data_IF_718863016174
#
_entry.id   IF_718863016174
#
_cell.length_a   1.000
_cell.length_b   1.000
_cell.length_c   1.000
_cell.angle_alpha   90.00
_cell.angle_beta   90.00
_cell.angle_gamma   90.00
#
_symmetry.space_group_name_H-M   'P 1'
#
loop_
_entity.id
_entity.type
_entity.pdbx_description
1 polymer ?
#
# COMPACT_ATOMS: atom_id res chain seq x y z
N UNK A 1 11.40 -9.52 -18.24
CA UNK A 1 11.44 -10.05 -17.22
C UNK A 1 10.48 -11.19 -17.21
N UNK A 2 10.20 -12.81 -16.66
CA UNK A 2 9.68 -13.73 -16.48
C UNK A 2 8.79 -13.21 -15.06
N UNK A 3 8.16 -13.66 -14.90
CA UNK A 3 7.40 -14.21 -13.24
C UNK A 3 8.02 -14.56 -12.17
N UNK A 4 8.74 -15.74 -12.82
CA UNK A 4 10.13 -16.32 -12.18
C UNK A 4 11.05 -15.53 -11.58
N UNK A 5 11.62 -14.70 -12.62
CA UNK A 5 12.82 -13.62 -12.24
C UNK A 5 11.94 -12.30 -11.11
N UNK A 6 11.04 -12.30 -11.14
CA UNK A 6 10.12 -11.34 -10.07
C UNK A 6 9.97 -11.80 -8.91
N UNK A 7 9.68 -13.24 -8.92
CA UNK A 7 9.75 -14.04 -7.67
C UNK A 7 10.89 -14.10 -6.90
N UNK A 8 12.25 -14.26 -8.03
CA UNK A 8 13.35 -14.38 -7.34
C UNK A 8 14.18 -13.41 -6.75
N UNK A 9 13.80 -12.26 -7.16
CA UNK A 9 13.81 -10.85 -6.98
C UNK A 9 13.04 -10.18 -5.57
N UNK A 10 11.95 -10.91 -5.56
CA UNK A 10 11.33 -10.74 -4.35
C UNK A 10 11.79 -11.41 -2.59
N UNK A 11 12.14 -12.39 -3.16
CA UNK A 11 12.84 -13.63 -1.98
C UNK A 11 13.80 -13.18 -2.00
N UNK A 12 14.85 -12.66 -3.02
CA UNK A 12 16.02 -12.02 -2.34
C UNK A 12 16.06 -10.72 -1.55
N UNK A 13 14.67 -9.94 -1.90
CA UNK A 13 15.08 -8.92 -1.38
C UNK A 13 14.39 -8.96 -0.09
N UNK A 14 13.65 -9.80 0.44
CA UNK A 14 13.02 -10.15 1.39
C UNK A 14 14.34 -10.51 2.49
N UNK A 15 15.34 -10.97 2.01
CA UNK A 15 16.67 -11.64 2.89
C UNK A 15 17.41 -10.23 2.78
N UNK A 16 17.65 -9.12 1.74
CA UNK A 16 18.60 -8.40 1.84
C UNK A 16 17.47 -7.19 1.40
N UNK A 17 16.45 -6.24 2.58
CA UNK A 17 15.38 -5.05 2.01
C UNK A 17 16.67 -4.20 2.04
N UNK A 18 16.44 -3.17 1.00
CA UNK A 18 17.65 -1.69 0.37
C UNK A 18 16.12 -1.25 -0.41
N UNK A 19 16.70 0.28 -0.26
CA UNK A 19 16.39 1.23 -1.65
C UNK A 19 16.61 0.92 -2.55
N UNK A 20 16.47 0.00 -3.54
CA UNK A 20 17.24 -0.48 -4.56
C UNK A 20 16.59 -0.33 -5.87
N UNK A 21 17.43 -0.29 -6.77
CA UNK A 21 17.19 0.33 -8.40
C UNK A 21 15.40 -0.59 -8.56
N UNK A 22 14.52 -0.11 -9.60
CA UNK A 22 13.48 -0.20 -10.02
C UNK A 22 13.94 -1.74 -11.00
N UNK A 23 12.74 -2.29 -11.06
CA UNK A 23 12.73 -3.22 -12.11
C UNK A 23 12.75 -2.73 -13.60
N UNK A 24 13.39 -3.69 -14.45
CA UNK A 24 13.60 -3.31 -15.86
C UNK A 24 12.34 -2.97 -16.35
N UNK A 25 12.29 -2.52 -17.27
CA UNK A 25 10.94 -1.83 -18.22
C UNK A 25 10.31 -1.08 -17.54
N UNK A 26 10.61 -0.30 -16.58
CA UNK A 26 9.96 0.81 -15.40
C UNK A 26 11.27 2.55 -16.42
N UNK A 27 10.53 3.10 -16.78
CA UNK A 27 11.03 4.08 -17.11
C UNK A 27 11.51 4.83 -15.87
N UNK A 28 13.04 5.10 -16.09
CA UNK A 28 14.27 5.69 -14.73
C UNK A 28 13.40 7.19 -14.40
N UNK A 29 12.94 7.51 -13.15
CA UNK A 29 12.77 8.38 -12.54
C UNK A 29 12.04 8.57 -11.63
N UNK A 30 12.00 9.24 -10.01
CA UNK A 30 11.35 9.29 -9.00
C UNK A 30 10.80 10.41 -8.94
N UNK A 31 9.81 11.18 -10.35
CA UNK A 31 9.61 12.17 -9.94
C UNK A 31 7.86 11.63 -9.17
N UNK A 32 6.94 12.49 -9.09
CA UNK A 32 5.54 12.56 -8.64
C UNK A 32 4.53 11.60 -9.74
N UNK A 33 5.14 12.39 -11.01
CA UNK A 33 4.15 11.54 -11.89
C UNK A 33 4.62 9.92 -12.08
N UNK A 34 5.90 10.06 -12.39
CA UNK A 34 5.96 8.50 -12.18
C UNK A 34 5.94 7.52 -11.49
N UNK A 35 5.93 8.11 -10.39
CA UNK A 35 5.47 7.09 -8.82
C UNK A 35 4.02 6.59 -8.82
N UNK A 36 3.05 7.77 -9.40
CA UNK A 36 1.63 7.18 -9.65
C UNK A 36 1.24 6.43 -10.32
N UNK A 37 1.72 7.70 -11.76
CA UNK A 37 1.38 7.13 -13.10
C UNK A 37 1.75 6.35 -13.93
N UNK A 38 3.14 5.71 -13.17
CA UNK A 38 3.55 4.91 -14.60
C UNK A 38 3.08 3.98 -15.13
N UNK A 39 3.41 3.25 -16.65
CA UNK A 39 2.77 2.16 -16.70
C UNK A 39 3.03 0.97 -16.01
N UNK A 40 1.55 0.34 -16.30
CA UNK A 40 1.50 -0.13 -15.58
C UNK A 40 1.55 -1.93 -15.68
N UNK A 41 2.52 -2.87 -15.44
CA UNK A 41 2.48 -3.98 -15.84
C UNK A 41 1.51 -5.16 -15.53
N UNK A 42 0.20 -5.14 -15.90
CA UNK A 42 -1.06 -5.43 -15.76
C UNK A 42 -0.88 -7.26 -15.63
N UNK A 43 -0.42 -7.79 -16.98
CA UNK A 43 0.09 -8.67 -16.85
C UNK A 43 0.28 -9.39 -15.51
N UNK A 44 1.25 -8.51 -15.00
CA UNK A 44 1.72 -9.15 -13.59
C UNK A 44 1.20 -8.71 -12.31
N UNK A 45 1.07 -7.47 -12.43
CA UNK A 45 -0.16 -7.64 -11.07
C UNK A 45 -1.17 -8.37 -11.30
N UNK A 46 -1.76 -8.83 -12.11
CA UNK A 46 -2.40 -10.17 -12.08
C UNK A 46 -1.78 -11.62 -11.31
N UNK A 47 -0.83 -11.32 -12.16
CA UNK A 47 0.14 -13.25 -11.87
C UNK A 47 0.21 -13.10 -9.98
N UNK A 48 0.52 -11.73 -9.76
CA UNK A 48 0.98 -11.73 -8.29
C UNK A 48 -0.75 -11.78 -7.44
N UNK A 49 -1.54 -10.70 -7.53
CA UNK A 49 -3.09 -10.96 -7.47
C UNK A 49 -3.08 -12.41 -6.96
N UNK A 50 -3.26 -13.24 -8.55
CA UNK A 50 -3.82 -14.97 -8.11
C UNK A 50 -2.64 -15.46 -7.24
N UNK A 51 -1.64 -15.43 -7.30
CA UNK A 51 -1.05 -16.24 -6.52
C UNK A 51 -1.14 -15.85 -5.02
N UNK A 52 -0.98 -14.24 -4.51
CA UNK A 52 -1.76 -14.10 -3.33
C UNK A 52 -2.96 -14.70 -3.08
N UNK A 53 -3.80 -14.90 -3.45
CA UNK A 53 -5.34 -15.35 -3.52
C UNK A 53 -5.30 -16.50 -3.19
N UNK A 54 -4.28 -17.56 -3.95
CA UNK A 54 -4.25 -18.99 -3.94
C UNK A 54 -3.53 -19.40 -2.48
N UNK A 55 -2.16 -18.92 -2.09
CA UNK A 55 -1.82 -18.84 -0.75
C UNK A 55 -2.74 -18.51 -0.21
N UNK A 56 -3.39 -17.17 -0.20
CA UNK A 56 -4.74 -17.38 1.20
C UNK A 56 -5.73 -18.42 1.38
N UNK A 57 -6.16 -18.10 0.08
CA UNK A 57 -7.26 -19.36 0.35
C UNK A 57 -7.39 -20.83 0.48
N UNK A 58 -6.02 -21.13 0.15
CA UNK A 58 -5.46 -22.26 0.43
C UNK A 58 -4.68 -23.14 1.43
N UNK A 59 -4.01 -21.74 1.80
CA UNK A 59 -3.13 -21.65 3.61
C UNK A 59 -3.41 -20.92 4.57
N UNK A 60 -2.84 -20.05 4.34
CA UNK A 60 -3.04 -18.81 4.87
C UNK A 60 -4.75 -18.32 5.56
N UNK A 61 -5.63 -18.33 5.16
CA UNK A 61 -6.75 -18.19 5.11
C UNK A 61 -7.72 -19.19 5.85
N UNK A 62 -7.45 -20.52 5.64
CA UNK A 62 -7.41 -21.55 6.39
C UNK A 62 -7.04 -21.84 8.30
N UNK A 63 -6.32 -21.27 7.97
CA UNK A 63 -4.65 -21.14 9.32
C UNK A 63 -5.35 -19.72 10.59
N UNK A 64 -5.59 -18.97 9.45
CA UNK A 64 -6.86 -17.45 9.67
C UNK A 64 -7.94 -17.88 10.54
N UNK A 65 -8.67 -19.10 9.89
CA UNK A 65 -10.02 -18.97 10.41
C UNK A 65 -9.82 -20.00 11.35
N UNK A 66 -9.75 -21.20 11.44
CA UNK A 66 -8.84 -21.86 12.48
C UNK A 66 -8.86 -21.25 13.96
N UNK A 67 -7.18 -20.58 13.79
CA UNK A 67 -7.00 -19.26 14.65
C UNK A 67 -8.01 -18.87 15.70
N UNK A 68 -9.00 -18.26 14.87
CA UNK A 68 -10.14 -17.11 14.93
C UNK A 68 -10.77 -18.34 15.41
N UNK A 69 -11.09 -19.19 15.03
CA UNK A 69 -12.52 -20.46 15.84
C UNK A 69 -11.66 -20.93 16.81
N UNK A 70 -10.53 -21.04 17.31
CA UNK A 70 -9.88 -21.55 18.70
C UNK A 70 -9.43 -20.41 19.81
N UNK A 71 -9.67 -19.25 19.33
CA UNK A 71 -9.30 -18.46 19.72
C UNK A 71 -10.56 -17.32 20.07
N UNK A 72 -11.25 -17.51 19.56
CA UNK A 72 -13.09 -17.51 19.82
C UNK A 72 -12.94 -15.28 19.26
N UNK A 73 -12.46 -15.15 18.51
CA UNK A 73 -12.57 -14.04 17.29
C UNK A 73 -13.33 -14.29 16.55
N UNK A 74 -13.88 -12.83 16.20
CA UNK A 74 -15.44 -12.92 15.24
C UNK A 74 -14.62 -11.78 14.21
N UNK A 75 -14.80 -12.17 13.20
CA UNK A 75 -14.68 -11.00 11.90
C UNK A 75 -15.94 -10.03 12.27
N UNK A 76 -15.72 -9.03 11.87
CA UNK A 76 -16.50 -7.64 11.95
C UNK A 76 -17.78 -7.64 10.69
N UNK A 77 -17.20 -7.63 9.71
CA UNK A 77 -16.99 -7.65 8.36
C UNK A 77 -18.66 -8.30 7.96
N UNK A 78 -19.69 -8.16 7.84
CA UNK A 78 -21.00 -8.23 7.24
C UNK A 78 -21.07 -8.40 5.87
N UNK A 79 -21.51 -9.63 5.21
CA UNK A 79 -20.95 -9.78 4.06
C UNK A 79 -22.12 -8.92 3.43
N UNK A 80 -23.11 -9.31 3.51
CA UNK A 80 -24.56 -8.55 3.16
C UNK A 80 -24.16 -6.95 2.88
N UNK A 81 -23.33 -6.79 3.43
CA UNK A 81 -23.10 -5.02 3.92
C UNK A 81 -21.57 -4.04 3.61
N UNK A 82 -21.08 -4.88 2.27
CA UNK A 82 -19.74 -5.08 2.13
C UNK A 82 -19.33 -3.47 1.74
N UNK A 83 -18.82 -2.02 2.55
CA UNK A 83 -18.36 -0.95 2.03
C UNK A 83 -17.24 -1.51 0.55
N UNK A 84 -17.81 -1.82 -0.62
CA UNK A 84 -17.21 -2.21 -1.35
C UNK A 84 -15.80 -0.87 -2.08
N UNK A 85 -16.71 0.32 -2.27
CA UNK A 85 -15.83 1.82 -2.54
C UNK A 85 -14.83 1.34 -1.24
N UNK A 86 -15.26 1.78 -0.13
CA UNK A 86 -14.25 1.49 0.85
C UNK A 86 -12.67 0.86 0.78
N UNK A 87 -13.42 -0.65 0.92
CA UNK A 87 -12.41 -1.38 0.73
C UNK A 87 -11.35 -1.68 -0.56
N UNK A 88 -12.36 -1.57 -1.92
CA UNK A 88 -11.40 -1.39 -3.75
C UNK A 88 -10.37 -0.50 -3.63
N UNK A 89 -11.37 1.01 -3.64
CA UNK A 89 -10.26 2.04 -3.94
C UNK A 89 -10.07 2.90 -2.66
N UNK A 90 -10.91 3.25 -1.69
CA UNK A 90 -10.44 4.13 -0.73
C UNK A 90 -9.03 3.80 0.22
N UNK A 91 -9.53 2.07 0.94
CA UNK A 91 -8.35 1.79 1.94
C UNK A 91 -7.12 1.37 0.80
N UNK A 92 -7.17 0.80 -0.05
CA UNK A 92 -5.68 0.63 -1.17
C UNK A 92 -4.95 1.99 -1.03
N UNK A 93 -5.46 3.19 -1.57
CA UNK A 93 -5.04 4.28 -1.77
C UNK A 93 -4.55 4.63 -0.53
N UNK A 94 -5.12 4.73 0.53
CA UNK A 94 -4.74 5.57 1.82
C UNK A 94 -3.90 4.60 2.97
N UNK A 95 -4.06 3.49 2.78
CA UNK A 95 -2.97 2.45 3.53
C UNK A 95 -2.03 2.68 2.69
N UNK A 96 -1.58 2.81 1.32
CA UNK A 96 -0.54 2.56 0.59
C UNK A 96 0.29 4.05 0.86
N UNK A 97 -0.42 4.81 1.35
CA UNK A 97 0.19 6.10 1.31
C UNK A 97 0.57 6.14 2.94
N UNK A 98 0.26 5.82 4.18
CA UNK A 98 0.03 5.23 5.19
C UNK A 98 1.38 4.22 5.04
N UNK A 99 1.69 3.16 5.00
CA UNK A 99 2.54 2.41 5.01
C UNK A 99 3.89 1.85 3.97
N UNK A 100 3.60 2.59 2.75
CA UNK A 100 4.10 2.47 2.01
C UNK A 100 5.20 3.65 1.21
N UNK A 101 4.72 4.55 1.73
CA UNK A 101 4.98 6.07 1.18
C UNK A 101 6.44 6.14 1.79
N UNK A 102 7.14 5.83 2.59
CA UNK A 102 8.22 6.12 3.74
C UNK A 102 9.03 5.58 2.99
N UNK A 103 8.48 4.05 2.34
CA UNK A 103 10.07 3.40 1.40
C UNK A 103 10.28 3.98 0.61
N UNK A 104 10.31 5.09 -0.04
CA UNK A 104 10.76 5.45 -1.59
C UNK A 104 10.89 7.22 -1.16
N UNK A 105 9.61 7.74 -0.22
CA UNK A 105 10.04 9.48 -0.18
C UNK A 105 9.91 9.54 1.38
N UNK A 106 11.41 9.06 2.35
CA UNK A 106 11.51 8.97 3.71
C UNK A 106 11.37 10.97 3.68
N UNK A 107 12.15 11.98 3.13
CA UNK A 107 11.72 13.31 3.47
C UNK A 107 10.27 13.64 3.58
N UNK A 108 9.31 13.02 2.98
CA UNK A 108 7.89 13.62 2.62
C UNK A 108 7.20 12.90 3.78
N UNK A 109 7.26 11.87 4.43
CA UNK A 109 6.84 11.12 5.64
C UNK A 109 6.03 11.71 6.50
N UNK A 110 7.00 12.69 7.02
CA UNK A 110 6.14 13.51 8.19
C UNK A 110 4.65 14.65 7.38
N UNK A 111 4.74 14.56 6.27
CA UNK A 111 3.72 15.84 6.17
C UNK A 111 2.74 14.86 5.36
N UNK A 112 3.18 14.07 4.49
CA UNK A 112 2.03 12.45 3.82
C UNK A 112 1.58 11.89 4.65
N UNK A 113 2.19 11.13 5.52
CA UNK A 113 1.75 9.93 6.35
C UNK A 113 0.70 10.30 7.47
N UNK A 114 1.22 11.81 8.34
CA UNK A 114 -0.10 11.94 9.13
C UNK A 114 -1.46 12.28 8.24
N UNK A 115 -1.42 13.23 7.35
CA UNK A 115 -2.47 13.20 6.12
C UNK A 115 -3.16 12.27 6.26
N UNK A 116 -2.52 11.28 5.32
CA UNK A 116 -2.74 9.87 5.41
C UNK A 116 -3.67 8.95 6.38
N UNK A 117 -3.30 9.17 7.48
CA UNK A 117 -3.63 8.80 9.22
C UNK A 117 -4.83 9.46 8.95
N UNK A 118 -4.90 10.34 8.66
CA UNK A 118 -6.41 11.37 8.86
C UNK A 118 -7.63 10.87 8.42
N UNK A 119 -6.83 10.54 6.90
CA UNK A 119 -7.95 10.04 6.25
C UNK A 119 -8.08 8.77 6.12
N UNK A 120 -7.54 7.86 6.51
CA UNK A 120 -8.15 6.58 6.55
C UNK A 120 -9.04 6.29 8.02
N UNK A 121 -8.56 7.54 8.77
CA UNK A 121 -9.95 7.23 10.26
C UNK A 121 -11.32 7.71 9.73
N UNK A 122 -10.88 8.50 9.31
CA UNK A 122 -12.22 9.80 8.85
C UNK A 122 -12.97 8.61 7.55
N UNK A 123 -12.90 7.47 6.71
CA UNK A 123 -13.20 7.32 5.51
C UNK A 123 -13.42 7.86 4.50
N UNK A 124 -14.48 7.14 3.54
CA UNK A 124 -14.28 7.86 2.27
C UNK A 124 -15.43 9.11 2.35
N UNK A 125 -15.28 9.87 3.15
CA UNK A 125 -16.22 10.90 2.80
C UNK A 125 -16.10 12.10 1.48
N UNK A 126 -17.48 12.56 1.21
CA UNK A 126 -17.74 13.37 -0.49
C UNK A 126 -16.55 14.01 -0.38
N UNK A 127 -15.74 15.33 0.53
CA UNK A 127 -14.70 15.85 0.29
C UNK A 127 -13.94 16.07 0.34
N UNK A 128 -13.28 14.13 0.55
CA UNK A 128 -12.06 13.75 0.92
C UNK A 128 -11.69 13.28 -0.40
N UNK A 129 -12.95 12.34 -1.07
CA UNK A 129 -12.94 11.88 -2.08
C UNK A 129 -12.48 12.93 -3.18
N UNK A 130 -12.86 14.13 -3.28
CA UNK A 130 -12.84 15.39 -4.00
C UNK A 130 -11.78 15.44 -4.14
N UNK A 131 -11.13 15.85 -2.49
CA UNK A 131 -9.53 16.27 -2.04
C UNK A 131 -8.58 15.63 -3.05
N UNK A 132 -8.82 13.86 -3.11
CA UNK A 132 -7.79 13.43 -3.16
C UNK A 132 -8.30 13.00 -5.09
N UNK A 133 -9.33 13.32 -5.50
CA UNK A 133 -8.82 13.57 -6.87
C UNK A 133 -8.16 14.87 -7.29
N UNK A 134 -8.14 16.11 -6.82
CA UNK A 134 -7.79 17.18 -7.23
C UNK A 134 -6.06 16.93 -7.02
N UNK A 135 -5.58 16.75 -5.79
CA UNK A 135 -4.06 15.68 -5.58
C UNK A 135 -3.86 14.93 -6.97
N UNK A 136 -4.33 13.89 -7.36
CA UNK A 136 -4.10 12.57 -8.07
C UNK A 136 -4.04 14.12 -9.49
N UNK A 137 -4.75 14.84 -9.93
CA UNK A 137 -5.03 15.72 -11.08
C UNK A 137 -3.55 16.30 -10.96
N UNK A 138 -3.27 16.88 -10.01
CA UNK A 138 -2.37 17.66 -9.89
C UNK A 138 -1.31 17.39 -9.87
N UNK A 139 -0.86 15.63 -9.49
CA UNK A 139 0.15 14.90 -9.64
C UNK A 139 0.56 14.62 -10.99
N UNK A 140 -0.66 14.67 -12.03
CA UNK A 140 -0.84 14.40 -13.28
C UNK A 140 -0.19 15.50 -14.09
N UNK A 141 -0.79 16.57 -13.67
CA UNK A 141 -0.33 18.09 -14.26
C UNK A 141 1.49 17.81 -14.50
N UNK A 142 1.70 17.41 -13.07
CA UNK A 142 3.05 17.95 -12.56
C UNK A 142 4.09 17.03 -13.58
N UNK A 143 3.37 16.35 -14.55
CA UNK A 143 4.44 15.95 -15.61
C UNK A 143 5.07 17.09 -16.97
N UNK A 144 3.77 17.84 -16.67
CA UNK A 144 4.07 19.07 -17.73
C UNK A 144 4.99 20.35 -17.11
N UNK A 145 4.48 20.22 -15.54
CA UNK A 145 5.73 21.57 -15.34
C UNK A 145 6.99 21.54 -14.81
N UNK A 146 7.95 20.75 -15.72
CA UNK A 146 8.94 20.12 -15.01
C UNK A 146 10.15 21.04 -14.60
N UNK A 147 9.10 21.09 -13.08
CA UNK A 147 10.03 22.05 -12.14
C UNK A 147 11.57 21.70 -12.59
N UNK A 148 12.87 22.18 -12.54
CA UNK A 148 14.18 21.36 -12.51
C UNK A 148 14.54 21.25 -10.58
N UNK A 149 14.80 20.50 -10.05
CA UNK A 149 15.17 20.28 -8.85
C UNK A 149 16.38 21.04 -8.55
N UNK A 150 16.16 22.48 -8.76
CA UNK A 150 16.98 23.24 -8.50
C UNK A 150 16.96 23.69 -6.81
N UNK A 151 17.96 23.76 -6.20
CA UNK A 151 18.09 24.66 -4.73
C UNK A 151 17.48 25.50 -4.67
N UNK A 152 16.82 25.78 -3.69
CA UNK A 152 16.20 26.89 -3.69
C UNK A 152 16.66 28.31 -3.11
N UNK A 153 17.06 29.27 -3.88
CA UNK A 153 17.93 30.04 -3.65
C UNK A 153 17.57 30.58 -2.19
N UNK A 154 18.64 31.05 -1.78
CA UNK A 154 18.95 31.63 -0.40
C UNK A 154 17.44 33.13 -0.02
N UNK A 155 17.30 33.22 0.76
CA UNK A 155 15.90 34.04 0.67
C UNK A 155 14.59 33.34 0.04
N UNK A 156 14.44 32.54 -0.44
CA UNK A 156 13.05 32.52 -1.37
C UNK A 156 12.11 32.40 0.00
N UNK A 157 10.81 32.29 -0.91
CA UNK A 157 9.68 32.58 0.38
C UNK A 157 9.04 31.49 0.96
N UNK A 158 8.41 31.69 1.95
CA UNK A 158 8.02 30.66 2.45
C UNK A 158 6.82 29.54 1.63
N UNK A 159 6.50 30.04 0.57
CA UNK A 159 5.51 29.09 -0.36
C UNK A 159 6.55 28.00 -1.07
N UNK A 160 7.71 28.93 -1.64
CA UNK A 160 8.60 28.31 -2.46
C UNK A 160 9.46 27.08 -1.33
N UNK A 161 9.61 27.26 -0.43
CA UNK A 161 9.98 26.40 1.16
C UNK A 161 8.97 25.21 1.18
N UNK A 162 8.16 25.64 1.20
CA UNK A 162 6.75 24.44 1.55
C UNK A 162 6.66 23.85 -0.08
N UNK A 163 6.70 24.50 -1.00
CA UNK A 163 6.13 23.56 -3.13
C UNK A 163 7.81 22.78 -2.68
N UNK A 164 8.97 23.09 -2.37
CA UNK A 164 10.15 22.62 -2.12
C UNK A 164 9.73 21.09 -1.33
N UNK A 165 9.43 21.51 0.03
CA UNK A 165 9.35 20.39 0.87
C UNK A 165 8.59 19.53 0.41
N UNK A 166 7.45 19.87 -0.33
CA UNK A 166 6.32 18.98 -1.19
C UNK A 166 6.69 18.00 -2.20
N UNK A 167 8.10 19.08 -2.80
CA UNK A 167 8.57 18.47 -3.99
C UNK A 167 9.47 17.39 -3.78
N UNK A 168 9.96 16.98 -2.76
CA UNK A 168 10.98 16.78 -1.93
C UNK A 168 12.51 17.13 -2.08
N UNK A 169 12.65 17.89 -0.90
CA UNK A 169 14.19 18.41 -1.10
C UNK A 169 14.94 17.09 -0.92
N UNK A 170 15.75 17.25 -1.81
CA UNK A 170 16.97 16.37 -1.79
C UNK A 170 17.95 16.25 0.25
N UNK A 171 17.50 15.35 0.84
CA UNK A 171 17.84 15.05 1.61
C UNK A 171 19.43 15.13 1.71
N UNK A 172 19.96 15.74 2.99
CA UNK A 172 21.59 15.67 3.53
C UNK A 172 22.36 14.12 3.01
N UNK A 173 23.08 13.92 2.28
CA UNK A 173 23.85 13.04 1.89
C UNK A 173 24.02 12.16 3.10
N UNK A 174 24.10 12.21 4.63
CA UNK A 174 24.56 11.79 5.69
C UNK A 174 22.90 11.29 6.27
N UNK A 175 21.80 12.05 5.74
CA UNK A 175 20.61 11.63 6.34
C UNK A 175 19.87 10.54 5.56
N UNK A 176 20.20 10.72 4.22
CA UNK A 176 20.11 9.39 3.21
C UNK A 176 20.35 8.24 3.76
N UNK A 177 21.80 8.29 3.81
CA UNK A 177 22.88 6.74 4.12
C UNK A 177 22.41 6.59 5.42
N UNK A 178 21.94 6.88 6.52
CA UNK A 178 21.53 6.92 7.86
C UNK A 178 19.86 6.13 7.55
N UNK A 179 19.23 6.90 6.51
CA UNK A 179 17.79 5.91 6.09
C UNK A 179 18.08 4.42 5.52
N UNK A 180 19.00 4.42 4.41
CA UNK A 180 19.90 3.33 3.94
C UNK A 180 20.08 2.08 5.12
N UNK A 181 21.07 2.54 6.12
CA UNK A 181 21.15 1.74 6.87
C UNK A 181 20.06 1.00 7.97
N UNK A 182 18.83 1.57 8.28
CA UNK A 182 17.73 1.86 8.83
C UNK A 182 16.82 0.80 7.88
N UNK A 183 16.77 1.36 6.44
CA UNK A 183 15.64 0.85 5.44
C UNK A 183 15.05 -0.89 5.83
N UNK A 184 15.71 -1.90 6.56
CA UNK A 184 15.05 -3.10 6.85
C UNK A 184 13.68 -2.98 7.60
N UNK A 185 14.82 -2.18 8.63
CA UNK A 185 13.59 -1.54 10.26
C UNK A 185 12.36 -0.99 9.59
N UNK A 186 12.64 -0.31 8.64
CA UNK A 186 11.57 0.73 8.25
C UNK A 186 10.55 -0.69 7.26
N UNK A 187 11.14 -1.03 6.48
CA UNK A 187 10.37 -1.72 5.48
C UNK A 187 9.42 -3.20 6.32
N UNK A 188 10.25 -3.63 7.24
CA UNK A 188 9.39 -4.82 8.08
C UNK A 188 8.43 -4.00 8.70
N UNK A 189 9.13 -3.31 9.95
CA UNK A 189 7.85 -2.32 10.76
C UNK A 189 6.59 -1.74 9.96
N UNK A 190 6.85 -1.11 8.75
CA UNK A 190 5.68 -1.07 7.79
C UNK A 190 4.97 -1.85 7.87
N UNK A 191 5.60 -3.51 7.35
CA UNK A 191 4.74 -4.48 7.02
C UNK A 191 4.31 -4.86 8.27
N UNK A 192 4.54 -4.92 9.34
CA UNK A 192 4.06 -5.89 10.48
C UNK A 192 2.65 -4.41 10.96
N UNK A 193 2.96 -3.57 11.20
CA UNK A 193 1.87 -2.37 11.53
C UNK A 193 0.96 -2.72 10.81
N UNK A 194 1.10 -2.68 9.29
CA UNK A 194 -0.33 -2.91 8.34
C UNK A 194 -0.60 -4.15 8.90
N UNK A 195 -0.30 -5.11 9.19
CA UNK A 195 -0.88 -6.80 9.77
C UNK A 195 -1.50 -6.45 10.79
N UNK A 196 -0.78 -5.85 12.15
CA UNK A 196 -1.37 -5.52 13.27
C UNK A 196 -2.66 -4.19 13.09
N UNK A 197 -3.23 -3.67 12.23
CA UNK A 197 -3.99 -2.74 11.89
C UNK A 197 -5.17 -3.63 11.63
N UNK A 198 -4.89 -4.57 10.70
CA UNK A 198 -5.82 -5.70 10.24
C UNK A 198 -6.62 -6.60 11.68
N UNK A 199 -5.95 -6.58 12.99
CA UNK A 199 -6.66 -6.93 13.66
C UNK A 199 -7.94 -5.81 14.32
N UNK A 200 -8.24 -5.03 13.72
CA UNK A 200 -9.36 -3.82 13.68
C UNK A 200 -10.49 -4.67 13.46
N UNK A 201 -10.27 -5.87 12.02
CA UNK A 201 -11.08 -6.23 11.38
C UNK A 201 -11.52 -7.89 12.23
N UNK A 202 -11.17 -7.92 13.39
CA UNK A 202 -11.95 -8.63 14.59
C UNK A 202 -12.35 -8.43 16.19
N UNK A 203 -13.10 -9.08 16.40
CA UNK A 203 -13.84 -8.95 17.56
C UNK A 203 -12.58 -9.92 18.30
N UNK A 204 -12.17 -9.43 18.80
CA UNK A 204 -10.82 -10.57 19.56
C UNK A 204 -11.79 -10.92 20.71
N UNK A 205 -12.18 -10.72 21.51
CA UNK A 205 -12.76 -11.50 22.80
C UNK A 205 -12.01 -12.05 23.94
N UNK A 206 -11.86 -12.93 23.93
CA UNK A 206 -10.37 -13.24 24.65
C UNK A 206 -9.40 -14.23 24.79
N UNK A 207 -9.06 -13.61 22.81
CA UNK A 207 -8.25 -14.49 22.12
C UNK A 207 -6.58 -14.00 22.86
N UNK A 208 -6.17 -15.11 23.00
CA UNK A 208 -4.50 -15.21 23.65
C UNK A 208 -3.52 -14.54 22.66
N UNK A 209 -2.83 -13.48 23.24
CA UNK A 209 -1.78 -12.79 22.31
C UNK A 209 -1.17 -13.62 21.32
N UNK A 210 -0.35 -14.97 21.63
CA UNK A 210 0.58 -15.36 21.09
C UNK A 210 -0.02 -15.98 19.75
N UNK A 211 -2.25 -15.30 19.75
CA UNK A 211 -2.16 -16.00 18.48
C UNK A 211 -2.67 -15.04 17.29
N UNK A 212 -2.90 -13.86 17.70
CA UNK A 212 -2.61 -12.65 17.10
C UNK A 212 -1.90 -12.61 15.81
N UNK A 213 -0.55 -12.84 15.95
CA UNK A 213 0.32 -12.71 14.69
C UNK A 213 -0.12 -13.59 13.29
N UNK A 214 -0.40 -15.20 13.98
CA UNK A 214 -1.40 -15.86 13.25
C UNK A 214 -2.81 -15.56 12.11
N UNK A 215 -3.66 -15.00 12.73
CA UNK A 215 -4.88 -13.98 12.45
C UNK A 215 -4.28 -13.24 11.42
N UNK A 216 -3.49 -12.68 11.22
CA UNK A 216 -3.07 -11.29 10.82
C UNK A 216 -1.86 -12.04 9.27
N UNK A 217 -1.86 -13.44 9.05
CA UNK A 217 -0.87 -14.20 8.29
C UNK A 217 -0.92 -13.74 6.76
N UNK A 218 -2.39 -13.30 6.72
CA UNK A 218 -2.78 -12.88 5.29
C UNK A 218 -2.13 -11.92 4.42
N UNK A 219 -2.60 -10.73 6.05
CA UNK A 219 -2.36 -9.27 5.70
C UNK A 219 -0.81 -9.19 5.71
N UNK A 220 -0.05 -9.65 6.62
CA UNK A 220 1.80 -9.74 6.77
C UNK A 220 2.23 -10.12 5.53
N UNK A 221 1.62 -11.40 4.45
CA UNK A 221 2.44 -11.45 3.41
C UNK A 221 1.98 -10.62 2.33
N UNK A 222 0.56 -9.88 2.01
CA UNK A 222 0.42 -9.25 1.07
C UNK A 222 1.08 -7.55 1.47
N UNK A 223 0.97 -7.75 2.47
CA UNK A 223 2.04 -6.52 3.08
C UNK A 223 3.77 -6.02 2.37
N UNK A 224 3.99 -7.70 2.56
CA UNK A 224 5.59 -7.86 1.95
C UNK A 224 5.77 -7.66 0.24
N UNK A 225 4.67 -8.01 -0.30
CA UNK A 225 4.14 -8.44 -2.03
C UNK A 225 4.42 -6.48 -2.15
N UNK A 226 3.32 -5.99 -1.42
CA UNK A 226 3.18 -4.41 -1.38
C UNK A 226 4.07 -3.43 -0.85
N UNK A 227 4.76 -3.78 -0.01
CA UNK A 227 6.36 -3.28 -0.14
C UNK A 227 7.41 -3.63 -0.70
N UNK A 228 7.34 -4.55 -0.85
CA UNK A 228 8.29 -4.71 -2.22
C UNK A 228 8.07 -3.98 -3.76
N UNK A 229 6.74 -4.19 -3.67
CA UNK A 229 6.27 -3.54 -5.60
C UNK A 229 6.58 -2.01 -5.63
N UNK A 230 6.11 -1.63 -3.84
CA UNK A 230 6.19 0.21 -3.73
C UNK A 230 7.41 0.24 -4.10
N UNK A 231 9.00 -0.28 -3.87
CA UNK A 231 10.41 -0.25 -4.37
C UNK A 231 10.73 -0.20 -5.07
N UNK A 232 10.35 -1.49 -6.03
CA UNK A 232 10.62 -1.72 -7.11
C UNK A 232 9.84 -1.07 -8.51
N UNK A 233 8.78 -0.57 -8.10
CA UNK A 233 7.57 -0.23 -9.40
C UNK A 233 6.94 0.85 -9.26
N UNK A 234 6.73 1.32 -7.45
CA UNK A 234 6.00 2.83 -7.43
C UNK A 234 4.79 2.64 -6.84
N UNK A 235 4.47 3.44 -6.32
CA UNK A 235 2.97 3.89 -5.16
C UNK A 235 1.55 3.35 -6.36
N UNK A 236 1.96 3.49 -7.64
CA UNK A 236 0.43 3.55 -8.13
C UNK A 236 0.60 1.89 -8.22
N UNK A 237 1.40 1.35 -8.84
CA UNK A 237 1.70 -0.17 -8.90
C UNK A 237 0.83 -0.77 -7.47
N UNK A 238 1.72 -0.41 -6.28
CA UNK A 238 1.28 -0.80 -5.35
C UNK A 238 -0.19 -0.59 -5.05
N UNK A 239 -0.85 0.59 -5.51
CA UNK A 239 -2.16 0.81 -4.90
C UNK A 239 -3.23 -0.10 -5.73
N UNK A 240 -2.38 -0.41 -6.81
CA UNK A 240 -3.30 -0.98 -8.42
C UNK A 240 -3.56 -2.47 -7.81
N UNK A 241 -2.47 -3.00 -7.38
CA UNK A 241 -2.43 -4.33 -7.09
C UNK A 241 -2.90 -5.02 -5.52
N UNK A 242 -3.03 -3.79 -4.78
CA UNK A 242 -3.56 -3.84 -3.29
C UNK A 242 -5.41 -3.47 -3.61
N UNK A 243 -5.64 -2.75 -4.85
CA UNK A 243 -7.36 -2.58 -5.55
C UNK A 243 -8.06 -4.31 -5.91
N UNK A 244 -6.53 -4.67 -7.04
CA UNK A 244 -7.33 -5.59 -7.25
C UNK A 244 -7.45 -7.05 -6.09
N UNK A 245 -6.35 -6.87 -5.81
CA UNK A 245 -6.68 -8.04 -4.38
C UNK A 245 -7.41 -7.92 -3.41
N UNK A 246 -8.03 -6.50 -3.27
CA UNK A 246 -9.14 -6.47 -2.08
C UNK A 246 -10.40 -6.83 -2.82
N UNK A 247 -10.52 -6.47 -4.26
CA UNK A 247 -11.72 -6.68 -4.89
C UNK A 247 -11.90 -7.58 -5.88
N UNK A 248 -10.73 -8.64 -6.15
CA UNK A 248 -11.57 -10.23 -6.10
C UNK A 248 -12.29 -11.03 -5.73
N UNK A 249 -12.03 -10.75 -3.93
CA UNK A 249 -12.74 -11.61 -3.13
C UNK A 249 -14.37 -11.19 -2.68
N UNK A 250 -13.94 -9.34 -2.99
CA UNK A 250 -15.25 -9.05 -3.02
C UNK A 250 -16.24 -8.80 -3.98
N UNK A 251 -16.19 -8.76 -5.17
CA UNK A 251 -16.72 -9.10 -6.41
C UNK A 251 -17.44 -10.10 -6.32
N UNK A 252 -16.36 -11.49 -6.22
CA UNK A 252 -16.96 -12.67 -5.91
C UNK A 252 -18.36 -12.39 -4.53
N UNK A 253 -17.81 -12.20 -3.73
CA UNK A 253 -18.49 -12.57 -2.68
C UNK A 253 -20.62 -11.62 -3.21
N UNK A 254 -19.98 -10.27 -3.60
CA UNK A 254 -21.13 -9.67 -4.41
C UNK A 254 -22.03 -10.32 -5.40
N UNK A 255 -20.95 -11.43 -6.15
CA UNK A 255 -21.58 -12.07 -7.75
C UNK A 255 -22.20 -13.11 -7.09
N UNK A 256 -21.68 -13.77 -5.92
CA UNK A 256 -22.44 -14.97 -5.13
C UNK A 256 -23.61 -14.40 -4.62
N UNK A 257 -23.70 -13.60 -3.81
CA UNK A 257 -24.92 -13.21 -3.35
C UNK A 257 -26.41 -12.65 -4.18
N UNK A 258 -25.61 -12.01 -5.15
CA UNK A 258 -26.60 -11.64 -6.12
C UNK A 258 -27.35 -12.91 -6.75
N UNK A 259 -26.52 -14.01 -7.63
CA UNK A 259 -26.90 -15.24 -7.59
C UNK A 259 -27.78 -16.20 -6.92
N UNK A 260 -27.20 -16.38 -6.19
CA UNK A 260 -28.42 -17.28 -5.20
C UNK A 260 -29.10 -16.73 -4.16
N UNK A 261 -29.05 -15.57 -3.72
CA UNK A 261 -30.16 -14.51 -2.80
C UNK A 261 -31.04 -13.92 -3.51
N UNK A 262 -30.78 -12.98 -4.89
CA UNK A 262 -31.71 -11.97 -5.25
C UNK A 262 -31.39 -11.00 -4.83
N UNK A 263 -30.85 -10.85 -3.54
CA UNK A 263 -30.39 -9.71 -2.55
C UNK A 263 -29.57 -8.32 -3.63
N UNK A 264 -30.72 -7.59 -3.29
CA UNK A 264 -30.14 -5.80 -3.92
C UNK A 264 -29.28 -6.03 -3.57
N UNK A 265 -28.21 -5.54 -4.00
CA UNK A 265 -26.70 -4.85 -3.00
C UNK A 265 -26.77 -3.13 -3.41
#
# INVERSE_FOLDING_TARGET
MRFRDELKDFFYFLRYPRSARRLPGRVQGDGWYLDWFAPLPWKRLLQWAGMLWLINALVLGPIAVSVAGVGGAQHRLDPTRIPWVQAIIWAPVVEELVFRFVLRRPSQWLTVVPLAVFLMFQGPGWWLIQGLLVLCLAIWISRYTGMPRQALPAGSSWWRKLVGALQGRAWRFSSMRRYWRFFPWVFYGATLAFGALHLYNFQLNSMSWYLLPMLVLPQCLTGLVLAWLRVRRGIGASIVLHAIFNGGPVLLIIGLLKLFDGIPV
#
